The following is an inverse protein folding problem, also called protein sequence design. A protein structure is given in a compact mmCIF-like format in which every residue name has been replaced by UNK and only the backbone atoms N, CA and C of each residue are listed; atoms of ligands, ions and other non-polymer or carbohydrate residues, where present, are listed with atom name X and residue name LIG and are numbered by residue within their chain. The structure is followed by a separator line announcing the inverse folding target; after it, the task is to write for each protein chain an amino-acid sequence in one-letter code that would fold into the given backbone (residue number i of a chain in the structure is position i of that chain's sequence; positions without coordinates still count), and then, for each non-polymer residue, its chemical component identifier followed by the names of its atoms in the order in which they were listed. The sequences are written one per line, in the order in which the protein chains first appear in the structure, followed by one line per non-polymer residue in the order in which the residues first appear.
data_IF_451663183515
#
_entry.id   IF_451663183515
#
_cell.length_a   1.000
_cell.length_b   1.000
_cell.length_c   1.000
_cell.angle_alpha   90.00
_cell.angle_beta   90.00
_cell.angle_gamma   90.00
#
_symmetry.space_group_name_H-M   'P 1'
#
loop_
_entity.id
_entity.type
_entity.pdbx_description
1 polymer ?
#
# COMPACT_ATOMS: atom_id res chain seq x y z
N UNK A 1 -9.30 16.11 53.29
CA UNK A 1 -7.98 15.11 52.66
C UNK A 1 -8.59 14.48 51.30
N UNK A 2 -8.48 15.30 50.06
CA UNK A 2 -7.75 14.63 48.99
C UNK A 2 -8.66 14.02 47.70
N UNK A 3 -9.01 13.80 46.89
CA UNK A 3 -8.23 14.67 46.14
C UNK A 3 -9.45 14.37 44.23
N UNK A 4 -9.99 15.39 43.87
CA UNK A 4 -10.69 15.21 43.06
C UNK A 4 -9.75 15.85 42.01
N UNK A 5 -9.36 14.56 41.26
CA UNK A 5 -8.01 14.66 40.12
C UNK A 5 -8.39 14.31 39.17
N UNK A 6 -8.63 15.27 38.13
CA UNK A 6 -8.43 15.46 36.52
C UNK A 6 -8.24 13.94 35.67
N UNK A 7 -9.43 13.77 35.24
CA UNK A 7 -9.86 13.04 34.18
C UNK A 7 -10.46 13.68 33.01
N UNK A 8 -9.93 14.68 32.71
CA UNK A 8 -9.94 15.74 31.09
C UNK A 8 -9.26 14.69 30.04
N UNK A 9 -10.20 13.51 29.76
CA UNK A 9 -10.04 12.76 28.84
C UNK A 9 -10.77 13.86 27.40
N UNK A 10 -9.52 14.27 27.02
CA UNK A 10 -9.56 15.35 25.99
C UNK A 10 -8.79 14.41 24.68
N UNK A 11 -9.43 14.75 23.82
CA UNK A 11 -8.89 14.67 22.79
C UNK A 11 -8.84 12.82 21.96
N UNK A 12 -10.20 12.59 21.43
CA UNK A 12 -10.70 12.27 20.55
C UNK A 12 -8.89 12.32 19.65
N UNK A 13 -8.48 11.71 19.60
CA UNK A 13 -7.35 11.57 18.33
C UNK A 13 -7.68 10.49 17.70
N UNK A 14 -8.81 10.22 16.83
CA UNK A 14 -8.95 9.63 15.36
C UNK A 14 -8.65 10.50 14.21
N UNK A 15 -7.06 9.98 14.23
CA UNK A 15 -6.21 10.40 13.66
C UNK A 15 -6.98 9.13 12.12
N UNK A 16 -8.01 9.22 11.46
CA UNK A 16 -8.12 8.69 10.36
C UNK A 16 -7.20 8.93 9.54
N UNK A 17 -6.24 7.80 9.23
CA UNK A 17 -5.78 7.89 8.25
C UNK A 17 -5.04 5.92 7.75
N UNK A 18 -6.03 5.44 7.26
CA UNK A 18 -6.07 4.13 6.55
C UNK A 18 -5.31 4.06 5.58
N UNK A 19 -4.33 4.77 5.37
CA UNK A 19 -2.94 4.16 4.69
C UNK A 19 -2.57 2.52 5.00
N UNK A 20 -3.79 2.09 5.32
CA UNK A 20 -3.13 0.90 4.81
C UNK A 20 -2.99 0.57 3.61
N UNK A 21 -1.40 0.94 3.76
CA UNK A 21 -0.97 -0.56 2.75
C UNK A 21 -1.04 -1.38 2.75
N UNK A 22 -2.02 -2.44 2.26
CA UNK A 22 -2.76 -3.34 2.29
C UNK A 22 -1.55 -4.57 1.72
N UNK A 23 -0.45 -5.09 2.72
CA UNK A 23 0.09 -5.90 2.97
C UNK A 23 -0.91 -7.41 2.21
N UNK A 24 -1.12 -7.58 1.23
CA UNK A 24 -1.57 -8.59 0.39
C UNK A 24 -1.43 -9.75 0.66
N UNK A 25 -1.88 -10.32 1.81
CA UNK A 25 -1.65 -11.62 2.24
C UNK A 25 -0.43 -12.81 1.47
N UNK A 26 -0.69 -12.58 -0.18
CA UNK A 26 0.10 -12.96 -0.63
C UNK A 26 1.15 -11.45 -1.48
N UNK A 27 2.57 -11.80 -1.52
CA UNK A 27 3.20 -10.49 -2.18
C UNK A 27 2.83 -10.68 -3.84
N UNK A 28 1.99 -9.58 -4.18
CA UNK A 28 1.86 -9.68 -5.31
C UNK A 28 3.24 -9.08 -6.73
N UNK A 29 4.34 -9.34 -6.05
CA UNK A 29 5.82 -9.26 -6.93
C UNK A 29 6.83 -9.94 -5.95
N UNK A 30 7.53 -10.56 -6.44
CA UNK A 30 8.80 -11.42 -5.79
C UNK A 30 8.37 -12.23 -4.82
N UNK A 31 7.58 -13.29 -4.96
CA UNK A 31 7.19 -14.73 -4.59
C UNK A 31 6.74 -15.91 -5.48
N UNK A 32 7.45 -17.19 -5.51
CA UNK A 32 7.08 -17.85 -6.32
C UNK A 32 5.58 -18.08 -6.99
N UNK A 33 4.37 -18.16 -5.94
CA UNK A 33 3.23 -17.75 -6.36
C UNK A 33 2.02 -16.58 -6.33
N UNK A 34 3.00 -15.52 -7.02
CA UNK A 34 2.99 -13.98 -6.86
C UNK A 34 1.94 -14.18 -8.64
N UNK A 35 1.41 -12.88 -8.87
CA UNK A 35 0.98 -12.56 -9.55
C UNK A 35 2.42 -12.02 -10.51
N UNK A 36 3.48 -11.68 -10.35
CA UNK A 36 4.27 -10.96 -10.57
C UNK A 36 5.57 -11.49 -10.17
N UNK A 37 6.12 -12.85 -10.21
CA UNK A 37 6.96 -13.77 -9.65
C UNK A 37 8.42 -12.70 -9.85
N UNK A 38 8.59 -12.44 -10.93
CA UNK A 38 10.38 -11.32 -11.28
C UNK A 38 10.28 -9.86 -11.15
N UNK A 39 8.95 -9.18 -10.85
CA UNK A 39 8.71 -8.16 -11.18
C UNK A 39 9.59 -7.53 -10.12
N UNK A 40 10.30 -6.38 -10.18
CA UNK A 40 10.91 -5.98 -9.09
C UNK A 40 9.56 -5.08 -8.64
N UNK A 41 10.30 -4.51 -7.02
CA UNK A 41 9.37 -3.85 -6.26
C UNK A 41 8.64 -2.49 -6.98
N UNK A 42 9.76 -1.60 -7.73
CA UNK A 42 9.20 -0.63 -8.91
C UNK A 42 8.50 -0.69 -9.84
N UNK A 43 8.26 -2.22 -10.48
CA UNK A 43 7.76 -2.57 -11.82
C UNK A 43 6.50 -2.46 -11.33
N UNK A 44 5.99 -2.99 -10.24
CA UNK A 44 4.48 -2.83 -9.77
C UNK A 44 4.20 -1.74 -8.86
N UNK A 45 3.07 -1.32 -9.96
CA UNK A 45 2.13 0.04 -9.60
C UNK A 45 0.84 0.00 -9.44
N UNK A 46 -0.08 0.96 -8.82
CA UNK A 46 -1.37 0.71 -8.38
C UNK A 46 -1.87 1.64 -9.55
N UNK A 47 -2.62 1.32 -10.65
CA UNK A 47 -3.63 1.96 -11.85
C UNK A 47 -5.01 1.82 -11.99
N UNK A 48 -5.66 2.46 -11.32
CA UNK A 48 -6.98 2.99 -11.55
C UNK A 48 -7.43 1.57 -10.03
N UNK A 49 -6.58 1.78 -9.11
CA UNK A 49 -7.27 0.33 -8.13
C UNK A 49 -6.34 -0.66 -8.12
N UNK A 50 -5.90 -0.90 -9.59
CA UNK A 50 -5.18 -2.28 -10.24
C UNK A 50 -3.74 -2.64 -9.80
N UNK A 51 -3.73 -3.53 -9.47
CA UNK A 51 -1.66 -3.54 -9.54
C UNK A 51 -1.54 -4.34 -10.80
N UNK A 52 -1.06 -3.54 -11.56
CA UNK A 52 0.24 -3.94 -12.89
C UNK A 52 1.59 -3.70 -12.61
N UNK A 53 1.85 -4.77 -13.31
CA UNK A 53 3.27 -4.71 -13.62
C UNK A 53 3.31 -3.60 -14.64
N UNK A 54 4.62 -2.74 -14.61
CA UNK A 54 4.71 -1.51 -15.66
C UNK A 54 6.30 -1.91 -16.42
N UNK A 55 6.55 -1.70 -17.65
CA UNK A 55 7.57 -1.61 -17.81
C UNK A 55 8.08 0.25 -18.09
N UNK A 56 9.55 0.63 -18.17
CA UNK A 56 10.25 1.85 -18.09
C UNK A 56 9.95 1.85 -19.89
N UNK A 57 9.17 2.90 -20.60
CA UNK A 57 9.30 3.11 -22.05
C UNK A 57 10.49 4.69 -22.10
N UNK A 58 11.26 4.83 -22.87
CA UNK A 58 12.06 5.89 -22.95
C UNK A 58 12.83 6.38 -21.91
N UNK A 59 12.93 5.45 -20.65
CA UNK A 59 13.68 5.55 -19.74
C UNK A 59 12.98 6.65 -18.56
N UNK A 60 11.39 7.18 -18.94
CA UNK A 60 10.88 8.21 -18.61
C UNK A 60 9.77 8.25 -18.19
N UNK A 61 8.55 7.06 -18.78
CA UNK A 61 7.23 6.87 -18.33
C UNK A 61 7.11 5.43 -18.20
N UNK A 62 6.68 5.25 -17.06
CA UNK A 62 5.81 3.62 -16.73
C UNK A 62 4.82 3.58 -17.82
N UNK A 63 4.77 2.48 -18.44
CA UNK A 63 3.77 1.80 -19.27
C UNK A 63 2.76 0.33 -18.76
N UNK A 64 2.02 0.45 -18.07
CA UNK A 64 1.41 -1.04 -17.54
C UNK A 64 1.10 -1.94 -18.87
N UNK A 65 1.82 -3.05 -18.63
CA UNK A 65 1.71 -4.21 -19.80
C UNK A 65 0.94 -5.39 -19.21
N UNK A 66 0.89 -5.57 -18.04
CA UNK A 66 -0.20 -6.72 -17.16
C UNK A 66 -0.72 -6.43 -16.06
N UNK A 67 -1.85 -5.91 -15.87
CA UNK A 67 -2.74 -5.75 -14.28
C UNK A 67 -3.34 -7.54 -14.00
N UNK A 68 -3.62 -7.62 -12.62
CA UNK A 68 -4.14 -8.31 -11.82
C UNK A 68 -5.24 -8.07 -11.84
N UNK A 69 -6.60 -8.14 -12.69
CA UNK A 69 -7.81 -7.92 -12.66
C UNK A 69 -8.56 -9.07 -11.91
#
# INVERSE_FOLDING_TARGET
MSNQGMFIAGALMALAGPNSAHAQPNPIQGAPNSLFPYAAPNEVQIFNGVRCRTVLVDGTYRVPVECAR
#
